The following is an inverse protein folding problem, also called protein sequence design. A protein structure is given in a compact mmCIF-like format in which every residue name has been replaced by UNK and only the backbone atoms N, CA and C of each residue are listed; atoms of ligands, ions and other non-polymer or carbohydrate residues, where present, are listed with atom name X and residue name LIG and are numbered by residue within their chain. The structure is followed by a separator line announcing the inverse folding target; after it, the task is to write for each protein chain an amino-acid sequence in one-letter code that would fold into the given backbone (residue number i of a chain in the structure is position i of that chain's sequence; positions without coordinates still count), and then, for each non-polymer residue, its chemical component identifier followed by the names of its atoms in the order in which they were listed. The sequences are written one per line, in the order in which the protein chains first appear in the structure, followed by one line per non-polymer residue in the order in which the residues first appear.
data_IF_949652878210
#
_entry.id   IF_949652878210
#
_cell.length_a   1.000
_cell.length_b   1.000
_cell.length_c   1.000
_cell.angle_alpha   90.00
_cell.angle_beta   90.00
_cell.angle_gamma   90.00
#
_symmetry.space_group_name_H-M   'P 1'
#
loop_
_entity.id
_entity.type
_entity.pdbx_description
1 polymer ?
#
# COMPACT_ATOMS: atom_id res chain seq x y z
N UNK A 1 2.79 49.80 -8.12
CA UNK A 1 3.69 48.71 -7.40
C UNK A 1 4.94 47.64 -8.32
N UNK A 2 5.80 48.09 -8.39
CA UNK A 2 6.70 47.76 -9.33
C UNK A 2 7.24 46.10 -8.75
N UNK A 3 6.72 45.32 -9.82
CA UNK A 3 7.09 43.44 -9.99
C UNK A 3 8.42 43.69 -9.99
N UNK A 4 9.13 43.08 -9.38
CA UNK A 4 10.76 43.17 -9.06
C UNK A 4 10.65 41.56 -10.59
N UNK A 5 11.51 42.01 -11.18
CA UNK A 5 12.05 41.34 -12.60
C UNK A 5 13.16 40.13 -11.87
N UNK A 6 12.59 38.63 -12.37
CA UNK A 6 12.90 37.66 -12.59
C UNK A 6 14.62 37.49 -12.17
N UNK A 7 15.36 37.30 -11.48
CA UNK A 7 16.63 36.75 -10.94
C UNK A 7 16.27 35.05 -11.78
N UNK A 8 17.12 35.23 -12.93
CA UNK A 8 17.41 33.58 -13.14
C UNK A 8 18.01 33.10 -12.54
N UNK A 9 17.31 31.96 -11.75
CA UNK A 9 18.40 30.79 -10.76
C UNK A 9 19.17 30.21 -12.05
N UNK A 10 19.65 30.16 -11.91
CA UNK A 10 21.10 29.38 -12.61
C UNK A 10 20.56 27.64 -12.26
N UNK A 11 20.86 26.89 -13.33
CA UNK A 11 20.66 25.38 -13.59
C UNK A 11 21.87 24.90 -12.49
N UNK A 12 20.98 24.12 -11.23
CA UNK A 12 21.75 23.44 -10.16
C UNK A 12 22.77 22.06 -11.05
N UNK A 13 24.02 22.59 -10.91
CA UNK A 13 24.99 21.19 -11.66
C UNK A 13 24.92 20.33 -10.29
N UNK A 14 24.23 18.92 -11.03
CA UNK A 14 24.06 18.13 -9.93
C UNK A 14 25.46 17.35 -9.68
N UNK A 15 26.68 17.87 -10.22
CA UNK A 15 27.79 16.66 -10.31
C UNK A 15 28.91 17.43 -9.11
N UNK A 16 29.24 17.88 -8.27
CA UNK A 16 29.81 18.53 -6.98
C UNK A 16 29.45 17.60 -6.00
N UNK A 17 30.06 15.95 -6.20
CA UNK A 17 30.63 15.10 -4.19
C UNK A 17 31.83 16.14 -3.79
N UNK A 18 31.00 16.50 -2.78
CA UNK A 18 31.77 16.29 -1.71
C UNK A 18 31.64 15.05 -0.71
N UNK A 19 31.94 13.89 -0.41
CA UNK A 19 31.93 13.07 0.05
C UNK A 19 32.19 13.61 1.85
N UNK A 20 31.50 13.42 2.48
CA UNK A 20 31.66 14.20 4.49
C UNK A 20 32.18 12.38 4.79
N UNK A 21 33.92 12.63 5.42
CA UNK A 21 34.40 11.27 5.92
C UNK A 21 33.43 10.89 7.18
N UNK A 22 32.69 11.59 7.63
CA UNK A 22 32.63 11.45 8.93
C UNK A 22 30.63 10.45 8.93
N UNK A 23 30.66 9.90 7.95
CA UNK A 23 29.15 8.90 7.77
C UNK A 23 28.09 9.66 7.83
N UNK A 24 27.80 10.88 7.26
CA UNK A 24 26.62 11.73 7.41
C UNK A 24 26.21 11.81 6.02
N UNK A 25 24.75 12.46 6.26
CA UNK A 25 24.60 12.19 4.62
C UNK A 25 24.59 13.35 4.15
N UNK A 26 25.19 13.82 2.99
CA UNK A 26 25.58 15.14 2.45
C UNK A 26 24.44 16.33 3.06
N UNK A 27 24.56 17.46 3.08
CA UNK A 27 23.67 18.44 3.27
C UNK A 27 22.35 18.67 2.20
N UNK A 28 23.06 18.38 0.50
CA UNK A 28 22.23 18.65 -0.50
C UNK A 28 21.40 17.13 -0.56
N UNK A 29 21.71 16.49 -0.19
CA UNK A 29 20.72 15.13 -0.27
C UNK A 29 19.56 15.39 0.64
N UNK A 30 20.01 15.47 1.68
CA UNK A 30 18.82 15.97 2.72
C UNK A 30 18.10 17.30 2.15
N UNK A 31 18.18 17.98 1.28
CA UNK A 31 17.70 19.54 0.66
C UNK A 31 16.82 18.47 -0.82
N UNK A 32 16.77 17.40 -1.11
CA UNK A 32 16.71 16.74 -2.40
C UNK A 32 15.17 15.87 -1.76
N UNK A 33 14.74 16.02 -0.81
CA UNK A 33 13.33 15.47 -0.19
C UNK A 33 12.14 15.92 -0.68
N UNK A 34 12.53 17.31 -0.72
CA UNK A 34 11.20 18.11 -0.77
C UNK A 34 10.93 18.24 -2.15
N UNK A 35 12.15 18.22 -3.29
CA UNK A 35 12.15 18.22 -4.78
C UNK A 35 11.39 17.05 -4.81
N UNK A 36 11.26 15.66 -4.55
CA UNK A 36 10.33 14.25 -4.64
C UNK A 36 9.51 14.74 -4.23
N UNK A 37 9.28 15.36 -2.88
CA UNK A 37 7.36 15.66 -2.79
C UNK A 37 6.67 16.48 -3.32
N UNK A 38 7.12 17.35 -3.73
CA UNK A 38 6.76 18.35 -4.92
C UNK A 38 6.14 17.88 -5.99
N UNK A 39 7.72 17.26 -6.57
CA UNK A 39 7.07 15.65 -7.70
C UNK A 39 5.97 14.97 -7.87
N UNK A 40 5.51 14.09 -6.46
CA UNK A 40 4.50 13.96 -6.56
C UNK A 40 3.25 14.62 -6.33
N UNK A 41 3.36 15.63 -5.54
CA UNK A 41 1.82 16.43 -5.23
C UNK A 41 1.83 17.11 -6.84
N UNK A 42 2.78 17.54 -7.66
CA UNK A 42 2.17 17.98 -9.07
C UNK A 42 1.62 16.99 -9.92
N UNK A 43 2.58 16.04 -10.11
CA UNK A 43 2.23 14.30 -10.03
C UNK A 43 0.42 14.24 -10.35
N UNK A 44 0.13 14.57 -8.83
CA UNK A 44 -1.42 13.94 -8.59
C UNK A 44 -2.88 15.15 -8.69
N UNK A 45 -1.85 16.43 -8.84
CA UNK A 45 -3.12 17.58 -8.71
C UNK A 45 -3.72 17.82 -9.41
N UNK A 46 -3.83 17.46 -11.00
CA UNK A 46 -4.56 17.93 -12.07
C UNK A 46 -5.54 16.49 -11.72
N UNK A 47 -5.07 15.30 -11.16
CA UNK A 47 -6.15 14.34 -11.42
C UNK A 47 -6.82 14.33 -10.06
N UNK A 48 -6.75 14.48 -8.74
CA UNK A 48 -7.39 15.67 -7.62
C UNK A 48 -8.33 16.50 -8.24
N UNK A 49 -7.95 17.79 -8.64
CA UNK A 49 -8.80 18.38 -9.81
C UNK A 49 -9.67 18.22 -10.22
N UNK A 50 -9.65 17.64 -10.70
CA UNK A 50 -10.69 16.77 -12.26
C UNK A 50 -11.47 15.70 -11.61
N UNK A 51 -11.01 15.06 -10.44
CA UNK A 51 -12.25 14.12 -9.82
C UNK A 51 -13.03 15.09 -8.44
N UNK A 52 -11.76 15.82 -7.39
CA UNK A 52 -12.57 16.71 -6.51
C UNK A 52 -12.84 18.35 -7.02
N UNK A 53 -13.26 18.62 -8.24
CA UNK A 53 -13.48 20.02 -8.85
C UNK A 53 -13.84 20.79 -7.80
N UNK A 54 -15.32 20.68 -7.15
CA UNK A 54 -16.05 21.90 -6.39
C UNK A 54 -14.97 21.64 -4.84
N UNK A 55 -14.07 20.74 -4.64
CA UNK A 55 -13.83 20.66 -3.41
C UNK A 55 -12.41 21.57 -4.08
N UNK A 56 -11.53 21.68 -4.94
CA UNK A 56 -10.99 22.56 -4.98
C UNK A 56 -10.99 24.02 -5.79
N UNK A 57 -12.53 24.40 -5.75
CA UNK A 57 -12.88 25.54 -6.15
C UNK A 57 -13.69 25.71 -7.62
N UNK A 58 -13.18 24.69 -8.54
CA UNK A 58 -13.89 24.66 -9.85
C UNK A 58 -15.52 24.84 -9.68
N UNK A 59 -16.63 25.55 -10.73
CA UNK A 59 -17.40 25.60 -11.12
C UNK A 59 -17.84 24.64 -11.25
N UNK A 60 -19.02 24.01 -11.57
CA UNK A 60 -19.43 23.17 -12.68
C UNK A 60 -19.64 23.28 -14.21
N UNK A 61 -19.91 24.53 -14.32
CA UNK A 61 -19.98 25.36 -15.58
C UNK A 61 -18.51 25.20 -16.46
N UNK A 62 -17.82 25.46 -15.58
CA UNK A 62 -16.13 25.86 -15.79
C UNK A 62 -15.29 24.29 -15.54
N UNK A 63 -15.65 23.24 -15.20
CA UNK A 63 -14.90 22.10 -14.84
C UNK A 63 -15.87 21.22 -14.56
N UNK A 64 -17.04 21.25 -15.62
CA UNK A 64 -17.88 19.48 -15.96
C UNK A 64 -17.30 18.34 -15.87
N UNK A 65 -18.34 17.18 -15.81
CA UNK A 65 -17.21 15.74 -16.00
C UNK A 65 -16.95 15.72 -17.61
N UNK A 66 -17.36 15.97 -18.75
CA UNK A 66 -16.70 16.40 -19.98
C UNK A 66 -15.05 16.61 -19.99
N UNK A 67 -15.28 18.34 -19.72
CA UNK A 67 -13.55 18.60 -19.15
C UNK A 67 -13.22 17.85 -18.32
N UNK A 68 -13.55 17.37 -17.07
CA UNK A 68 -12.64 16.47 -16.03
C UNK A 68 -11.97 15.06 -17.28
N UNK A 69 -13.06 14.50 -17.94
CA UNK A 69 -12.63 12.98 -18.77
C UNK A 69 -11.24 13.93 -19.74
N UNK A 70 -10.97 15.35 -20.25
CA UNK A 70 -10.28 15.78 -20.98
C UNK A 70 -8.79 15.76 -20.11
N UNK A 71 -9.07 16.10 -18.77
CA UNK A 71 -7.86 16.32 -17.97
C UNK A 71 -7.58 14.75 -17.69
N UNK A 72 -8.11 14.13 -16.88
CA UNK A 72 -7.71 12.66 -16.99
C UNK A 72 -6.87 11.73 -18.65
N UNK A 73 -7.37 12.30 -19.67
CA UNK A 73 -6.77 11.85 -20.40
C UNK A 73 -5.32 12.43 -20.84
N UNK A 74 -5.41 13.93 -20.57
CA UNK A 74 -3.96 14.73 -20.51
C UNK A 74 -3.13 14.24 -19.60
N UNK A 75 -3.60 13.84 -18.60
CA UNK A 75 -3.04 13.19 -17.28
C UNK A 75 -2.57 11.94 -17.74
N UNK A 76 -3.38 11.41 -18.07
CA UNK A 76 -2.79 9.79 -18.29
C UNK A 76 -1.71 9.35 -19.47
N UNK A 77 -1.66 10.31 -20.20
CA UNK A 77 -0.86 10.08 -21.51
C UNK A 77 0.72 11.14 -21.53
N UNK A 78 0.43 11.90 -20.94
CA UNK A 78 1.55 13.09 -20.87
C UNK A 78 2.33 13.41 -19.27
N UNK A 79 1.04 13.76 -18.41
CA UNK A 79 1.50 14.25 -17.04
C UNK A 79 2.27 12.78 -16.06
N UNK A 80 1.48 11.90 -16.50
CA UNK A 80 1.85 10.47 -15.52
C UNK A 80 3.01 9.93 -15.98
N UNK A 81 3.31 9.65 -17.65
CA UNK A 81 4.28 9.34 -17.88
C UNK A 81 6.03 10.02 -17.47
N UNK A 82 6.10 11.76 -17.97
CA UNK A 82 6.52 12.93 -17.54
C UNK A 82 7.15 12.43 -15.95
N UNK A 83 6.39 12.64 -14.97
CA UNK A 83 6.53 12.38 -13.66
C UNK A 83 7.13 11.23 -12.77
N UNK A 84 6.75 10.36 -13.68
CA UNK A 84 7.06 8.94 -13.65
C UNK A 84 8.81 9.09 -14.08
N UNK A 85 9.01 9.42 -15.27
CA UNK A 85 10.54 9.51 -15.59
C UNK A 85 11.26 9.99 -14.71
N UNK A 86 10.74 11.26 -13.92
CA UNK A 86 11.76 11.68 -13.44
C UNK A 86 12.09 11.07 -11.64
N UNK A 87 11.34 10.51 -11.47
CA UNK A 87 11.13 9.28 -10.58
C UNK A 87 12.63 7.83 -11.04
N UNK A 88 12.46 7.61 -11.52
CA UNK A 88 13.04 6.64 -12.58
C UNK A 88 14.38 7.17 -12.69
N UNK A 89 14.83 8.53 -13.04
CA UNK A 89 15.96 9.11 -12.99
C UNK A 89 16.51 9.25 -11.78
N UNK A 90 16.03 9.34 -11.01
CA UNK A 90 16.43 9.56 -9.48
C UNK A 90 16.88 8.24 -8.91
N UNK A 91 16.03 7.05 -9.04
CA UNK A 91 16.16 6.05 -8.69
C UNK A 91 17.12 4.91 -9.81
N UNK A 92 17.69 5.53 -10.66
CA UNK A 92 18.63 5.08 -11.45
C UNK A 92 19.79 5.59 -10.68
N UNK A 93 20.14 6.90 -10.94
CA UNK A 93 20.96 7.77 -10.13
C UNK A 93 21.36 7.67 -8.64
N UNK A 94 20.40 6.32 -7.79
CA UNK A 94 20.70 6.57 -6.68
C UNK A 94 21.46 5.49 -5.77
N UNK A 95 22.43 5.96 -5.26
CA UNK A 95 23.82 4.43 -4.64
C UNK A 95 22.87 3.82 -3.51
N UNK A 96 21.83 4.13 -3.19
CA UNK A 96 20.71 3.78 -2.00
C UNK A 96 19.33 3.21 -2.55
N UNK A 97 19.39 3.49 -3.48
CA UNK A 97 17.95 3.04 -3.65
C UNK A 97 16.38 3.93 -3.34
N UNK A 98 16.92 5.28 -2.81
CA UNK A 98 15.84 5.90 -2.05
C UNK A 98 15.87 7.20 -2.87
N UNK A 99 15.11 7.83 -3.28
CA UNK A 99 14.75 9.04 -3.97
C UNK A 99 15.93 10.36 -3.37
N UNK A 100 16.12 10.02 -2.45
CA UNK A 100 17.40 11.53 -1.63
C UNK A 100 18.95 11.03 -2.08
N UNK A 101 18.88 9.72 -2.61
CA UNK A 101 20.40 8.81 -2.10
C UNK A 101 20.89 9.15 -0.82
N UNK A 102 19.84 9.02 0.47
CA UNK A 102 20.51 8.90 1.79
C UNK A 102 20.28 7.50 1.93
N UNK A 103 21.11 7.36 2.87
CA UNK A 103 21.20 5.70 3.24
C UNK A 103 19.55 4.94 3.62
N UNK A 104 19.22 5.70 4.33
CA UNK A 104 18.26 5.54 4.85
C UNK A 104 16.68 5.73 4.24
N UNK A 105 15.66 5.85 3.98
CA UNK A 105 14.36 6.20 3.51
C UNK A 105 13.95 7.88 4.11
N UNK A 106 13.76 8.44 3.54
CA UNK A 106 13.09 9.90 4.03
C UNK A 106 11.87 9.99 3.70
N UNK A 107 10.81 10.98 4.45
CA UNK A 107 9.52 11.22 4.21
C UNK A 107 8.68 11.40 2.54
N UNK A 108 10.15 11.82 1.76
CA UNK A 108 9.64 11.42 0.33
C UNK A 108 9.47 10.47 -0.12
N UNK A 109 10.25 9.22 0.80
CA UNK A 109 10.04 8.28 -0.67
C UNK A 109 8.75 7.30 0.00
N UNK A 110 8.36 8.02 1.69
CA UNK A 110 7.06 7.07 1.87
C UNK A 110 5.86 7.56 1.08
N UNK A 111 6.06 8.97 0.87
CA UNK A 111 4.94 9.86 0.07
C UNK A 111 4.66 9.57 -1.26
N UNK A 112 5.93 9.62 -2.02
CA UNK A 112 6.13 9.02 -3.49
C UNK A 112 5.72 7.36 -3.47
N UNK A 113 6.29 6.96 -2.38
CA UNK A 113 5.30 5.25 -2.83
C UNK A 113 3.90 5.04 -2.44
N UNK A 114 3.49 6.09 -1.76
CA UNK A 114 2.34 5.42 -0.95
C UNK A 114 1.25 6.27 -1.88
N UNK A 115 1.61 7.58 -2.72
CA UNK A 115 0.80 8.78 -3.92
C UNK A 115 0.99 7.50 -4.93
N UNK A 116 1.84 6.38 -5.50
CA UNK A 116 2.38 5.43 -6.86
C UNK A 116 1.40 4.60 -6.51
N UNK A 117 1.03 3.89 -5.08
CA UNK A 117 0.57 2.49 -5.14
C UNK A 117 -1.17 3.00 -5.17
N UNK A 118 -1.54 4.09 -4.62
CA UNK A 118 -3.11 4.40 -4.99
C UNK A 118 -3.28 4.57 -6.72
N UNK A 119 -2.18 5.07 -7.30
CA UNK A 119 -2.52 5.00 -8.45
C UNK A 119 -2.16 4.05 -9.25
N UNK A 120 -1.55 2.60 -8.94
CA UNK A 120 -1.79 1.26 -9.01
C UNK A 120 -3.32 0.89 -9.57
N UNK A 121 -3.93 0.90 -8.31
CA UNK A 121 -5.68 0.61 -8.28
C UNK A 121 -6.25 1.07 -9.83
N UNK A 122 -5.53 1.64 -10.97
CA UNK A 122 -6.21 2.30 -12.02
C UNK A 122 -5.51 1.92 -13.67
N UNK A 123 -5.30 1.15 -12.95
CA UNK A 123 -4.73 0.10 -14.58
C UNK A 123 -3.41 0.41 -15.43
N UNK A 124 -2.43 1.01 -14.69
CA UNK A 124 -1.25 1.70 -15.53
C UNK A 124 -0.01 0.56 -14.58
N UNK A 125 0.46 -0.13 -15.43
CA UNK A 125 1.82 -0.64 -15.17
C UNK A 125 2.82 0.08 -14.89
N UNK A 126 3.59 0.07 -13.83
CA UNK A 126 4.33 1.29 -13.59
C UNK A 126 5.90 0.52 -13.99
N UNK A 127 7.01 1.16 -14.27
CA UNK A 127 8.00 0.94 -14.50
C UNK A 127 9.03 0.61 -13.51
N UNK A 128 9.91 -0.88 -14.04
CA UNK A 128 10.29 -1.91 -13.06
C UNK A 128 10.97 -1.41 -11.39
N UNK A 129 12.00 -0.39 -12.03
CA UNK A 129 12.57 0.67 -10.86
C UNK A 129 11.41 1.42 -10.14
N UNK A 130 10.66 1.51 -10.42
CA UNK A 130 9.30 2.27 -9.67
C UNK A 130 8.56 1.32 -8.60
N UNK A 131 8.20 -0.43 -9.22
CA UNK A 131 7.84 -1.65 -8.86
C UNK A 131 8.74 -1.60 -7.48
N UNK A 132 10.17 -1.71 -7.67
CA UNK A 132 11.10 -2.02 -6.90
C UNK A 132 11.73 -1.39 -5.96
N UNK A 133 10.98 0.00 -6.41
CA UNK A 133 10.80 1.27 -4.57
C UNK A 133 10.13 1.05 -3.83
N UNK A 134 8.18 1.26 -4.36
CA UNK A 134 7.10 0.25 -3.94
C UNK A 134 7.77 -0.48 -2.90
N UNK A 135 7.88 -1.76 -3.21
CA UNK A 135 8.45 -2.69 -2.77
C UNK A 135 9.22 -2.28 -1.03
N UNK A 136 10.05 -1.87 -1.88
CA UNK A 136 11.25 -1.57 -0.75
C UNK A 136 10.56 -0.89 0.80
N UNK A 137 9.85 0.05 0.09
CA UNK A 137 9.20 0.82 1.02
C UNK A 137 8.64 -0.04 1.44
N UNK A 138 7.58 -0.87 1.23
CA UNK A 138 6.56 -0.99 2.00
C UNK A 138 7.01 -2.60 2.40
N UNK A 139 7.78 -2.64 2.32
CA UNK A 139 8.53 -4.00 2.70
C UNK A 139 9.42 -3.75 3.95
N UNK A 140 10.09 -2.24 4.23
CA UNK A 140 10.64 -1.99 5.58
C UNK A 140 9.85 -2.30 7.18
N UNK A 141 10.51 -3.64 7.71
CA UNK A 141 10.07 -3.75 9.09
C UNK A 141 9.07 -3.12 9.93
N UNK A 142 9.32 -1.60 10.02
CA UNK A 142 8.50 -0.83 10.40
C UNK A 142 7.46 -0.32 9.57
N UNK A 143 6.97 -0.46 8.65
CA UNK A 143 6.31 -0.53 8.04
C UNK A 143 5.24 -1.83 7.79
N UNK A 144 5.80 -2.70 7.56
CA UNK A 144 5.01 -4.05 7.94
C UNK A 144 4.50 -4.46 9.24
N UNK A 145 5.43 -3.76 10.21
CA UNK A 145 5.19 -3.93 11.75
C UNK A 145 3.43 -2.67 11.95
N UNK A 146 3.59 -1.57 11.34
CA UNK A 146 2.57 -0.89 10.82
C UNK A 146 0.82 -1.47 10.33
N UNK A 147 1.37 -1.50 8.90
CA UNK A 147 0.28 -2.62 8.54
C UNK A 147 -0.13 -3.83 9.10
N UNK A 148 0.80 -4.51 9.99
CA UNK A 148 0.05 -5.99 10.82
C UNK A 148 -0.64 -4.91 11.97
N UNK A 149 -0.40 -4.27 12.46
CA UNK A 149 -0.99 -3.76 13.99
C UNK A 149 -2.32 -3.09 13.22
N UNK A 150 -2.21 -2.60 12.50
CA UNK A 150 -3.83 -1.61 11.88
C UNK A 150 -4.92 -2.89 11.09
N UNK A 151 -4.29 -3.51 10.45
CA UNK A 151 -5.04 -4.84 10.52
C UNK A 151 -5.46 -6.14 11.01
N UNK A 152 -4.49 -5.64 12.36
CA UNK A 152 -5.55 -6.97 13.50
C UNK A 152 -6.28 -5.97 14.18
N UNK A 153 -5.94 -4.51 14.03
CA UNK A 153 -7.41 -4.01 15.10
C UNK A 153 -8.62 -4.02 14.00
N UNK A 154 -8.51 -3.91 12.75
CA UNK A 154 -9.72 -3.76 11.43
C UNK A 154 -10.08 -5.31 12.11
N UNK A 155 -9.34 -6.25 11.67
CA UNK A 155 -10.32 -7.34 12.01
C UNK A 155 -10.54 -7.67 13.08
N UNK A 156 -10.43 -7.32 14.40
CA UNK A 156 -10.39 -7.73 15.45
C UNK A 156 -11.85 -7.37 16.10
N UNK A 157 -12.64 -6.24 15.02
CA UNK A 157 -13.90 -5.62 15.51
C UNK A 157 -14.94 -6.49 14.39
N UNK A 158 -14.52 -7.24 13.51
CA UNK A 158 -15.24 -7.47 12.37
C UNK A 158 -16.22 -8.90 13.45
N UNK A 159 -17.43 -8.90 12.21
CA UNK A 159 -18.77 -9.45 13.15
C UNK A 159 -18.55 -10.82 12.79
N UNK A 160 -19.04 -12.35 12.76
CA UNK A 160 -19.19 -13.52 11.96
C UNK A 160 -20.87 -13.43 11.86
N UNK A 161 -21.17 -13.22 10.57
CA UNK A 161 -22.47 -13.63 10.10
C UNK A 161 -22.53 -14.56 8.89
N UNK A 162 -21.67 -15.04 8.29
CA UNK A 162 -22.15 -16.02 7.51
C UNK A 162 -22.75 -16.87 7.23
N UNK A 163 -22.50 -17.77 8.71
CA UNK A 163 -23.73 -18.83 9.51
C UNK A 163 -25.06 -18.48 9.06
N UNK A 164 -25.42 -16.98 9.47
CA UNK A 164 -26.59 -16.72 9.89
C UNK A 164 -27.49 -15.98 8.11
N UNK A 165 -25.99 -15.57 7.60
CA UNK A 165 -26.97 -14.93 6.30
C UNK A 165 -26.73 -15.52 4.77
N UNK A 166 -25.94 -16.67 4.92
CA UNK A 166 -25.40 -17.46 4.07
C UNK A 166 -25.02 -19.14 4.38
N UNK A 167 -26.01 -19.34 4.99
CA UNK A 167 -26.05 -20.53 5.79
C UNK A 167 -25.76 -21.64 4.46
N UNK A 168 -26.14 -21.37 3.47
CA UNK A 168 -26.01 -22.84 2.48
C UNK A 168 -24.66 -22.92 1.98
N UNK A 169 -23.75 -21.95 1.91
CA UNK A 169 -22.39 -21.16 1.96
C UNK A 169 -21.37 -22.34 2.89
N UNK A 170 -21.75 -22.71 3.73
CA UNK A 170 -20.63 -23.18 5.07
C UNK A 170 -19.87 -24.28 4.22
N UNK A 171 -20.39 -25.33 3.48
CA UNK A 171 -19.33 -26.05 3.12
C UNK A 171 -17.83 -25.65 2.17
N UNK A 172 -17.87 -24.36 1.79
CA UNK A 172 -17.27 -23.49 0.96
C UNK A 172 -16.41 -22.00 1.76
N UNK A 173 -16.59 -22.09 3.18
CA UNK A 173 -16.63 -20.91 3.99
C UNK A 173 -16.27 -21.29 5.38
N UNK A 174 -16.32 -22.15 6.11
CA UNK A 174 -15.69 -22.56 7.44
C UNK A 174 -14.35 -23.01 7.13
N UNK A 175 -13.73 -22.05 8.28
CA UNK A 175 -11.94 -21.98 8.13
C UNK A 175 -11.68 -23.66 8.74
N UNK A 176 -10.37 -24.59 8.61
CA UNK A 176 -9.92 -25.55 8.87
C UNK A 176 -8.69 -24.98 9.88
N UNK A 177 -8.33 -25.64 10.31
CA UNK A 177 -7.03 -24.92 11.22
C UNK A 177 -6.57 -26.68 11.25
N UNK A 178 -4.93 -26.49 11.48
CA UNK A 178 -3.89 -27.85 11.59
C UNK A 178 -2.79 -27.54 12.22
N UNK A 179 -2.62 -28.15 13.45
CA UNK A 179 -1.53 -27.41 14.53
C UNK A 179 -0.83 -28.79 14.03
N UNK A 180 0.35 -28.47 13.66
CA UNK A 180 1.69 -29.50 14.00
C UNK A 180 3.19 -28.66 13.69
N UNK A 181 4.27 -29.16 14.37
CA UNK A 181 5.55 -28.77 14.61
C UNK A 181 5.65 -27.46 15.18
N UNK A 182 4.86 -27.15 15.93
CA UNK A 182 4.81 -25.58 16.61
C UNK A 182 3.99 -24.64 15.69
N UNK A 183 3.55 -25.21 14.51
CA UNK A 183 3.08 -23.99 13.56
C UNK A 183 1.32 -24.57 13.22
N UNK A 184 0.89 -23.05 12.93
CA UNK A 184 -0.94 -23.27 12.63
C UNK A 184 -0.79 -22.89 11.41
N UNK A 185 -1.32 -23.99 10.76
CA UNK A 185 -2.04 -23.91 9.08
C UNK A 185 -3.30 -23.50 9.27
N UNK A 186 -3.85 -22.68 8.68
CA UNK A 186 -5.44 -22.46 8.07
C UNK A 186 -5.51 -22.28 6.42
N UNK A 187 -6.39 -23.67 6.48
CA UNK A 187 -7.23 -23.21 4.77
C UNK A 187 -8.56 -23.47 4.67
N UNK A 188 -8.78 -22.35 3.57
CA UNK A 188 -10.50 -22.19 3.81
C UNK A 188 -10.91 -23.14 2.21
N UNK A 189 -11.82 -24.00 1.84
CA UNK A 189 -11.84 -25.06 1.24
C UNK A 189 -13.05 -23.86 -0.11
N UNK A 190 -12.48 -22.75 -0.59
CA UNK A 190 -12.80 -21.58 -1.42
C UNK A 190 -12.08 -21.84 -2.69
N UNK A 191 -12.83 -21.11 -3.52
CA UNK A 191 -12.04 -20.68 -4.86
C UNK A 191 -11.93 -19.60 -5.33
N UNK A 192 -10.49 -19.05 -5.93
CA UNK A 192 -10.37 -17.96 -5.63
C UNK A 192 -10.19 -17.14 -7.10
N UNK A 193 -11.20 -16.02 -7.40
CA UNK A 193 -11.47 -15.33 -8.58
C UNK A 193 -11.33 -13.34 -8.34
N UNK A 194 -11.71 -13.01 -9.64
CA UNK A 194 -10.78 -11.81 -9.44
C UNK A 194 -12.63 -10.73 -8.70
N UNK A 195 -13.57 -11.26 -8.81
CA UNK A 195 -15.10 -11.28 -8.42
C UNK A 195 -15.62 -11.91 -7.54
N UNK A 196 -14.56 -13.28 -6.64
CA UNK A 196 -15.20 -13.49 -5.99
C UNK A 196 -13.56 -14.50 -5.25
N UNK A 197 -13.35 -13.96 -3.70
CA UNK A 197 -12.46 -14.38 -3.12
C UNK A 197 -12.33 -14.28 -1.90
N UNK A 198 -11.92 -15.12 -0.81
CA UNK A 198 -11.39 -14.83 0.92
C UNK A 198 -10.78 -13.75 0.50
N UNK A 199 -10.75 -12.43 0.89
CA UNK A 199 -9.98 -11.23 0.88
C UNK A 199 -8.99 -11.43 2.25
N UNK A 200 -9.75 -11.87 3.27
CA UNK A 200 -8.89 -11.95 4.62
C UNK A 200 -9.11 -13.05 5.09
N UNK A 201 -8.32 -13.57 6.08
CA UNK A 201 -7.76 -14.94 6.88
C UNK A 201 -7.36 -14.17 8.30
N UNK A 202 -7.59 -14.97 9.56
CA UNK A 202 -6.90 -14.45 10.85
C UNK A 202 -7.25 -15.75 11.68
N UNK A 203 -6.72 -15.85 12.88
CA UNK A 203 -6.88 -16.57 14.21
C UNK A 203 -6.82 -15.70 15.18
N UNK A 204 -7.62 -16.04 16.03
CA UNK A 204 -7.74 -15.24 17.56
C UNK A 204 -7.12 -16.19 18.23
N UNK A 205 -6.61 -16.04 19.13
CA UNK A 205 -5.94 -16.88 20.56
C UNK A 205 -7.24 -16.97 21.62
N UNK A 206 -6.95 -17.74 22.82
CA UNK A 206 -8.21 -17.69 24.08
C UNK A 206 -9.02 -16.44 24.64
N UNK A 207 -7.64 -15.30 24.18
CA UNK A 207 -8.56 -14.06 24.83
C UNK A 207 -8.76 -13.42 23.81
N UNK A 208 -9.12 -13.79 22.52
CA UNK A 208 -9.88 -12.65 21.19
C UNK A 208 -8.93 -11.80 20.99
N UNK A 209 -7.52 -12.21 20.99
CA UNK A 209 -6.44 -11.20 20.11
C UNK A 209 -6.08 -11.79 19.06
N UNK A 210 -6.18 -10.79 17.75
CA UNK A 210 -5.46 -11.52 16.64
C UNK A 210 -3.87 -11.83 17.16
N UNK A 211 -3.82 -12.91 16.43
CA UNK A 211 -2.24 -13.50 16.31
C UNK A 211 -1.31 -13.63 15.23
N UNK A 212 -2.50 -13.71 14.17
CA UNK A 212 -1.90 -13.68 12.49
C UNK A 212 -3.31 -13.40 11.90
N UNK A 213 -2.80 -12.73 11.02
CA UNK A 213 -3.52 -12.38 9.71
C UNK A 213 -3.21 -12.11 8.24
N UNK A 214 -3.21 -12.41 7.47
CA UNK A 214 -3.04 -11.83 5.87
C UNK A 214 -4.13 -11.38 4.99
N UNK A 215 -4.44 -10.21 4.37
CA UNK A 215 -5.03 -9.95 3.28
C UNK A 215 -4.46 -10.95 2.08
N UNK A 216 -5.29 -11.06 1.69
CA UNK A 216 -5.23 -12.40 0.30
C UNK A 216 -5.87 -11.67 -1.21
N UNK A 217 -5.49 -11.61 -2.80
CA UNK A 217 -5.13 -11.40 -4.13
C UNK A 217 -6.08 -12.63 -4.27
N UNK A 218 -7.16 -12.27 -5.30
CA UNK A 218 -7.59 -13.73 -6.10
C UNK A 218 -6.64 -14.82 -6.71
N UNK A 219 -5.01 -14.35 -6.77
CA UNK A 219 -4.20 -15.40 -7.04
C UNK A 219 -3.42 -16.27 -6.75
N UNK A 220 -3.99 -15.63 -5.14
CA UNK A 220 -3.03 -16.45 -3.98
C UNK A 220 -4.16 -17.46 -3.15
N UNK A 221 -3.20 -18.57 -2.42
CA UNK A 221 -3.67 -19.42 -1.97
C UNK A 221 -5.25 -18.79 -0.76
N UNK A 222 -6.33 -19.49 -0.52
CA UNK A 222 -6.71 -19.23 0.72
C UNK A 222 -6.26 -20.20 1.24
N UNK A 223 -5.13 -19.59 2.42
CA UNK A 223 -4.31 -20.13 3.25
C UNK A 223 -3.25 -19.48 4.03
N UNK A 224 -3.35 -19.09 5.04
CA UNK A 224 -2.49 -18.60 5.85
C UNK A 224 -1.41 -19.86 6.91
N UNK A 225 0.01 -19.65 6.86
CA UNK A 225 0.62 -20.61 7.60
C UNK A 225 1.32 -19.68 9.05
N UNK A 226 1.58 -20.05 10.05
CA UNK A 226 2.26 -18.77 11.36
C UNK A 226 2.59 -20.16 12.13
N UNK A 227 3.90 -19.24 12.76
CA UNK A 227 4.33 -20.41 14.02
C UNK A 227 3.06 -20.29 15.13
N UNK A 228 2.86 -21.20 16.10
CA UNK A 228 1.78 -20.98 17.19
C UNK A 228 2.57 -20.27 18.06
N UNK A 229 1.71 -19.08 18.79
CA UNK A 229 2.50 -18.11 19.63
C UNK A 229 2.83 -18.76 21.04
N UNK A 230 3.39 -18.48 21.53
CA UNK A 230 3.92 -19.11 22.74
C UNK A 230 2.78 -18.72 24.11
N UNK A 231 1.91 -19.82 24.50
CA UNK A 231 1.34 -19.52 25.63
C UNK A 231 -0.26 -19.67 25.19
N UNK A 232 -0.47 -19.38 23.85
CA UNK A 232 -1.94 -20.11 22.98
C UNK A 232 -2.21 -21.35 23.43
N UNK A 233 -3.44 -21.03 24.14
CA UNK A 233 -4.20 -22.67 24.50
C UNK A 233 -5.40 -23.13 23.48
N UNK A 234 -5.61 -22.12 23.12
CA UNK A 234 -6.60 -22.33 21.71
C UNK A 234 -6.82 -21.30 20.41
N UNK A 235 -6.87 -21.95 19.08
CA UNK A 235 -7.08 -20.75 18.05
C UNK A 235 -8.40 -21.42 17.69
N UNK A 236 -8.96 -19.85 17.32
CA UNK A 236 -10.29 -19.47 16.17
C UNK A 236 -9.51 -19.10 15.44
N UNK A 237 -9.74 -19.80 14.18
CA UNK A 237 -9.76 -19.43 12.47
C UNK A 237 -11.11 -18.47 12.26
N UNK A 238 -10.59 -17.24 11.01
CA UNK A 238 -11.36 -16.71 10.68
C UNK A 238 -11.42 -16.53 8.94
N UNK A 239 -12.29 -15.74 8.28
CA UNK A 239 -12.21 -15.36 6.94
C UNK A 239 -13.40 -14.35 6.71
N UNK A 240 -12.86 -13.59 5.41
CA UNK A 240 -13.75 -12.73 5.04
C UNK A 240 -14.00 -13.11 3.85
N UNK A 241 -15.19 -13.70 3.44
CA UNK A 241 -15.27 -13.48 1.68
C UNK A 241 -15.61 -12.37 1.34
N UNK A 242 -15.42 -11.69 0.16
CA UNK A 242 -16.16 -9.89 -0.30
C UNK A 242 -17.68 -10.45 -0.65
N UNK A 243 -18.02 -11.95 -1.00
CA UNK A 243 -19.64 -11.97 -1.54
C UNK A 243 -20.61 -12.27 -0.21
N UNK A 244 -19.74 -13.50 0.81
CA UNK A 244 -20.63 -14.26 1.41
C UNK A 244 -20.17 -13.76 3.47
N UNK A 245 -20.06 -12.55 3.50
CA UNK A 245 -19.48 -12.41 4.88
C UNK A 245 -18.65 -13.19 5.74
N UNK A 246 -18.32 -12.88 7.05
CA UNK A 246 -17.64 -13.43 8.02
C UNK A 246 -17.83 -15.01 8.69
N UNK A 247 -17.02 -15.71 8.32
CA UNK A 247 -16.93 -17.10 9.21
C UNK A 247 -15.91 -17.17 9.56
N UNK A 248 -16.37 -18.11 11.01
CA UNK A 248 -15.48 -18.72 11.83
C UNK A 248 -15.59 -20.73 11.74
N UNK A 249 -14.06 -20.91 12.35
CA UNK A 249 -14.04 -22.50 12.49
C UNK A 249 -14.44 -22.58 13.91
N UNK A 250 -14.44 -24.40 14.45
CA UNK A 250 -14.61 -24.34 15.63
C UNK A 250 -13.73 -24.04 16.55
N UNK A 251 -13.60 -24.04 17.69
CA UNK A 251 -12.09 -23.78 19.01
C UNK A 251 -11.16 -24.70 18.55
N UNK A 252 -10.25 -24.47 18.07
CA UNK A 252 -8.99 -25.83 18.03
C UNK A 252 -8.82 -25.35 18.97
N UNK A 253 -8.11 -26.74 20.64
CA UNK A 253 -7.40 -26.45 21.37
C UNK A 253 -6.14 -26.88 21.56
N UNK A 254 -5.25 -26.60 22.42
CA UNK A 254 -3.92 -27.08 21.82
C UNK A 254 -3.02 -27.40 23.02
N UNK A 255 -3.14 -28.57 22.95
CA UNK A 255 -2.20 -29.80 23.73
C UNK A 255 -0.72 -29.48 23.81
#
# INVERSE_FOLDING_TARGET
TTLRSKQARTPFNPNVRKSDPGGRDSHPALCRHRVWSSQAKDMKTGLDVAKYKERFGFPLDVLNDENAEKVFKKWRSETLPRHLEYFVKALDMSPTQWLAGTRTPTIADFFVAAVIKMLRHRDSAFPASIETFVSAVYGLPAVVAFQQRELFAELSAKAVKGPVEFASKEPKHVPQVTVKGGQVTISVPHGMAEDHLIEYIWAKDQNGHVVAAAKLGCTDSPTLTFPLPKGTTSITAYEQCNLHAVWASPVVNIE
#
